data_IF_285572364015
#
_entry.id   IF_285572364015
#
_cell.length_a   1.000
_cell.length_b   1.000
_cell.length_c   1.000
_cell.angle_alpha   90.00
_cell.angle_beta   90.00
_cell.angle_gamma   90.00
#
_symmetry.space_group_name_H-M   'P 1'
#
loop_
_entity.id
_entity.type
_entity.pdbx_description
1 polymer ?
#
# COMPACT_ATOMS: atom_id res chain seq x y z
N UNK A 1 -23.68 -1.91 11.94
CA UNK A 1 -22.87 -2.99 12.01
C UNK A 1 -22.79 -4.01 13.36
N UNK A 2 -24.63 -4.72 13.37
CA UNK A 2 -24.72 -5.24 14.79
C UNK A 2 -23.54 -6.09 15.03
N UNK A 3 -23.14 -6.69 14.16
CA UNK A 3 -22.62 -7.99 14.37
C UNK A 3 -21.32 -7.51 14.52
N UNK A 4 -20.54 -6.57 15.06
CA UNK A 4 -19.15 -6.23 16.03
C UNK A 4 -19.80 -6.44 17.61
N UNK A 5 -21.26 -6.40 17.96
CA UNK A 5 -21.62 -6.33 19.37
C UNK A 5 -20.97 -5.34 20.15
N UNK A 6 -20.08 -4.21 19.79
CA UNK A 6 -20.01 -3.26 20.75
C UNK A 6 -20.71 -2.36 21.55
N UNK A 7 -19.85 -2.24 22.82
CA UNK A 7 -20.62 -2.13 24.06
C UNK A 7 -19.92 -0.69 24.39
N UNK A 8 -21.14 0.56 24.97
CA UNK A 8 -20.61 1.48 25.18
C UNK A 8 -19.11 1.83 26.36
N UNK A 9 -18.94 0.63 26.91
CA UNK A 9 -17.52 0.67 27.33
C UNK A 9 -16.55 0.36 26.81
N UNK A 10 -16.60 0.08 25.32
CA UNK A 10 -15.16 0.26 24.64
C UNK A 10 -15.20 1.16 23.61
N UNK A 11 -16.09 2.42 23.69
CA UNK A 11 -16.15 3.89 23.11
C UNK A 11 -14.94 4.91 23.96
N UNK A 12 -14.32 5.26 23.44
CA UNK A 12 -13.97 6.45 24.15
C UNK A 12 -13.98 7.55 23.08
N UNK A 13 -14.57 8.79 23.99
CA UNK A 13 -14.59 9.62 23.21
C UNK A 13 -13.62 10.55 23.89
N UNK A 14 -12.66 11.25 22.74
CA UNK A 14 -11.84 12.30 22.98
C UNK A 14 -11.95 13.61 21.31
N UNK A 15 -11.30 14.58 21.63
CA UNK A 15 -10.49 15.60 20.23
C UNK A 15 -10.13 14.76 19.44
N UNK A 16 -10.37 15.56 17.88
CA UNK A 16 -9.59 14.66 17.04
C UNK A 16 -8.19 14.79 17.29
N UNK A 17 -7.75 15.68 17.51
CA UNK A 17 -6.15 15.81 17.70
C UNK A 17 -5.54 14.58 19.15
N UNK A 18 -6.55 14.22 19.65
CA UNK A 18 -5.99 12.96 20.39
C UNK A 18 -6.37 11.27 19.97
N UNK A 19 -7.02 11.34 19.18
CA UNK A 19 -7.19 10.42 18.12
C UNK A 19 -6.25 10.33 17.15
N UNK A 20 -5.93 11.41 16.47
CA UNK A 20 -5.04 11.48 15.51
C UNK A 20 -3.19 10.85 16.57
N UNK A 21 -3.43 11.31 17.50
CA UNK A 21 -2.04 10.37 18.43
C UNK A 21 -2.19 9.30 18.45
N UNK A 22 -3.64 8.76 19.18
CA UNK A 22 -3.90 7.39 19.36
C UNK A 22 -3.75 6.55 17.75
N UNK A 23 -4.47 6.88 16.76
CA UNK A 23 -4.20 6.42 15.49
C UNK A 23 -2.48 6.00 15.65
N UNK A 24 -1.35 7.07 15.58
CA UNK A 24 -0.43 6.89 15.48
C UNK A 24 0.38 6.35 16.68
N UNK A 25 -0.11 5.94 17.55
CA UNK A 25 0.14 5.24 18.72
C UNK A 25 1.78 6.07 19.09
N UNK A 26 1.30 7.15 19.92
CA UNK A 26 2.15 7.95 20.20
C UNK A 26 1.93 8.19 21.67
N UNK A 27 2.60 8.88 22.48
CA UNK A 27 2.49 8.69 24.33
C UNK A 27 1.52 9.78 24.44
N UNK A 28 2.11 11.29 23.57
CA UNK A 28 1.37 12.87 23.81
C UNK A 28 1.23 13.64 22.12
N UNK A 29 0.44 14.39 22.41
CA UNK A 29 -0.21 15.46 21.22
C UNK A 29 1.08 16.10 20.71
N UNK A 30 2.39 16.55 21.45
CA UNK A 30 3.70 17.07 21.19
C UNK A 30 4.00 16.09 20.58
N UNK A 31 4.29 15.23 20.30
CA UNK A 31 5.11 14.14 20.02
C UNK A 31 4.28 14.57 18.24
N UNK A 32 3.54 14.57 17.89
CA UNK A 32 3.17 15.14 16.43
C UNK A 32 3.49 16.01 15.70
N UNK A 33 4.14 17.10 16.66
CA UNK A 33 4.72 17.71 15.80
C UNK A 33 6.31 17.70 15.33
N UNK A 34 6.90 16.01 15.99
CA UNK A 34 8.36 15.74 15.64
C UNK A 34 8.41 14.78 14.14
N UNK A 35 9.61 15.72 13.58
CA UNK A 35 9.74 15.39 12.23
C UNK A 35 10.98 13.77 11.74
N UNK A 36 11.17 13.54 13.47
CA UNK A 36 12.11 12.44 13.67
C UNK A 36 11.03 11.56 13.54
N UNK A 37 11.39 10.30 12.67
CA UNK A 37 11.16 9.13 12.34
C UNK A 37 11.77 8.52 13.77
N UNK A 38 10.59 7.79 14.77
CA UNK A 38 10.88 6.78 15.61
C UNK A 38 10.74 5.22 15.02
N UNK A 39 10.33 5.51 13.76
CA UNK A 39 10.59 3.17 13.33
C UNK A 39 11.64 3.17 12.67
N UNK A 40 12.08 1.78 13.27
CA UNK A 40 13.17 1.18 13.44
C UNK A 40 12.92 -0.08 12.35
N UNK A 41 12.14 -0.43 11.39
CA UNK A 41 11.44 -0.96 10.96
C UNK A 41 11.48 -0.82 9.53
N UNK A 42 12.30 -1.68 8.52
CA UNK A 42 12.04 -1.66 7.36
C UNK A 42 10.76 -2.53 6.74
N UNK A 43 9.97 -2.35 6.05
CA UNK A 43 8.88 -2.18 4.96
C UNK A 43 9.14 -2.30 3.66
N UNK A 44 8.24 -3.56 2.97
CA UNK A 44 7.82 -3.57 1.92
C UNK A 44 5.91 -3.42 2.07
N UNK A 45 5.83 -3.12 1.08
CA UNK A 45 3.75 -2.92 0.81
C UNK A 45 3.60 -3.13 -0.48
N UNK A 46 2.43 -3.90 -0.74
CA UNK A 46 1.80 -3.89 -1.91
C UNK A 46 0.47 -3.68 -1.48
N UNK A 47 -0.49 -3.43 -2.66
CA UNK A 47 -2.01 -3.12 -2.59
C UNK A 47 -2.76 -3.68 -3.64
N UNK A 48 -4.38 -3.95 -3.46
CA UNK A 48 -4.99 -4.29 -4.21
C UNK A 48 -6.65 -3.23 -4.22
N UNK A 49 -7.43 -3.65 -5.07
CA UNK A 49 -8.56 -3.37 -4.70
C UNK A 49 -9.64 -4.44 -4.84
N UNK A 50 -10.67 -4.51 -4.10
CA UNK A 50 -11.63 -5.47 -4.27
C UNK A 50 -12.84 -5.14 -4.66
N UNK A 51 -13.45 -5.53 -5.79
CA UNK A 51 -14.65 -4.94 -6.60
C UNK A 51 -16.00 -5.69 -5.61
N UNK A 52 -15.62 -6.77 -5.46
CA UNK A 52 -16.49 -7.40 -4.67
C UNK A 52 -16.39 -8.32 -3.26
N UNK A 53 -17.12 -8.62 -2.59
CA UNK A 53 -16.88 -9.54 -1.07
C UNK A 53 -16.22 -10.81 -0.94
N UNK A 54 -15.04 -10.68 -0.33
CA UNK A 54 -14.13 -11.94 -1.00
C UNK A 54 -15.25 -13.37 -0.30
N UNK A 55 -15.03 -14.34 -0.80
CA UNK A 55 -16.05 -15.51 -0.10
C UNK A 55 -15.14 -16.06 1.34
N UNK A 56 -16.28 -16.31 1.85
CA UNK A 56 -15.79 -16.40 3.58
C UNK A 56 -14.63 -17.59 3.18
N UNK A 57 -14.31 -18.83 2.22
CA UNK A 57 -14.43 -19.72 2.71
C UNK A 57 -12.36 -19.23 2.10
N UNK A 58 -12.18 -18.15 1.30
CA UNK A 58 -10.68 -17.63 0.88
C UNK A 58 -10.70 -16.64 1.83
N UNK A 59 -11.32 -15.97 2.35
CA UNK A 59 -10.91 -14.65 3.04
C UNK A 59 -9.94 -15.86 4.67
N UNK A 60 -10.74 -17.26 4.93
CA UNK A 60 -10.08 -18.00 6.23
C UNK A 60 -9.44 -18.36 5.69
N UNK A 61 -8.76 -19.08 4.97
CA UNK A 61 -7.50 -19.16 3.89
C UNK A 61 -6.72 -17.88 3.99
N UNK A 62 -6.84 -16.82 3.20
CA UNK A 62 -6.31 -16.00 4.02
C UNK A 62 -5.80 -15.65 5.36
N UNK A 63 -6.75 -15.68 6.08
CA UNK A 63 -5.98 -15.16 7.47
C UNK A 63 -5.21 -16.41 7.94
N UNK A 64 -5.27 -17.60 7.80
CA UNK A 64 -4.47 -18.31 7.80
C UNK A 64 -3.30 -19.00 7.22
N UNK A 65 -3.05 -18.41 5.90
CA UNK A 65 -1.81 -17.54 5.49
C UNK A 65 -0.88 -16.73 6.61
N UNK A 66 -1.92 -15.54 6.42
CA UNK A 66 -1.45 -14.50 7.35
C UNK A 66 -0.61 -14.95 9.02
N UNK A 67 -1.35 -15.29 9.49
CA UNK A 67 -0.87 -16.48 10.69
C UNK A 67 0.59 -17.01 10.48
N UNK A 68 1.07 -17.71 9.29
CA UNK A 68 2.15 -18.31 9.17
C UNK A 68 3.33 -17.28 8.93
N UNK A 69 3.20 -15.88 8.39
CA UNK A 69 3.90 -14.86 8.85
C UNK A 69 4.17 -13.74 9.92
N UNK A 70 5.12 -13.13 9.41
CA UNK A 70 6.01 -12.31 10.42
C UNK A 70 4.93 -11.68 11.55
N UNK A 71 4.66 -11.23 12.50
CA UNK A 71 4.08 -10.28 13.10
C UNK A 71 3.96 -8.73 12.30
N UNK A 72 2.56 -8.73 12.30
CA UNK A 72 2.46 -6.90 11.72
C UNK A 72 1.31 -6.81 9.93
N UNK A 73 -0.01 -6.66 10.28
CA UNK A 73 -0.41 -6.21 9.11
C UNK A 73 -1.69 -5.33 9.56
N UNK A 74 -2.19 -4.71 7.65
CA UNK A 74 -3.87 -4.22 7.82
C UNK A 74 -4.48 -4.54 6.49
N UNK A 75 -4.76 -4.19 6.07
CA UNK A 75 -5.44 -4.52 4.14
C UNK A 75 -4.88 -3.53 3.91
N UNK A 76 -3.13 -3.78 3.52
CA UNK A 76 -2.03 -3.60 2.99
C UNK A 76 -1.18 -4.66 2.89
N UNK A 77 -0.47 -5.20 1.99
CA UNK A 77 0.17 -6.28 2.56
C UNK A 77 1.81 -5.73 2.75
N UNK A 78 1.48 -5.41 4.00
CA UNK A 78 2.77 -4.84 4.27
C UNK A 78 3.37 -5.86 5.83
N UNK A 79 4.29 -6.37 5.48
CA UNK A 79 5.56 -6.71 6.09
C UNK A 79 6.45 -6.08 6.66
N UNK A 80 6.67 -6.14 8.00
CA UNK A 80 7.78 -4.91 8.62
C UNK A 80 8.99 -5.72 9.46
N UNK A 81 10.28 -5.65 9.36
CA UNK A 81 11.31 -6.57 10.01
C UNK A 81 12.10 -5.64 10.64
N UNK A 82 12.60 -6.16 11.86
CA UNK A 82 13.68 -5.31 12.64
C UNK A 82 14.98 -4.85 11.92
N UNK A 83 15.41 -4.08 11.43
CA UNK A 83 16.87 -3.36 11.31
C UNK A 83 18.28 -4.39 12.03
N UNK A 84 18.74 -4.53 10.86
CA UNK A 84 19.99 -5.71 11.01
C UNK A 84 19.64 -6.72 11.15
N UNK A 85 18.63 -7.50 11.12
CA UNK A 85 18.64 -8.76 10.92
C UNK A 85 17.86 -9.19 9.87
N UNK A 86 18.68 -10.69 8.98
CA UNK A 86 18.57 -11.13 7.42
C UNK A 86 17.17 -11.37 7.33
N UNK A 87 15.65 -11.24 7.73
CA UNK A 87 14.99 -11.38 7.40
C UNK A 87 14.35 -11.29 6.23
N UNK A 88 15.08 -10.08 6.15
CA UNK A 88 14.22 -9.53 5.02
C UNK A 88 13.74 -10.08 3.17
N UNK A 89 14.99 -11.10 2.77
CA UNK A 89 14.54 -11.70 1.91
C UNK A 89 13.32 -12.77 1.81
N UNK A 90 12.97 -13.47 3.09
CA UNK A 90 12.78 -14.19 3.25
C UNK A 90 10.95 -13.55 3.55
N UNK A 91 11.18 -12.58 3.88
CA UNK A 91 9.41 -11.79 4.29
C UNK A 91 9.00 -11.62 2.84
N UNK A 92 10.28 -10.70 1.97
CA UNK A 92 10.09 -9.99 0.66
C UNK A 92 9.27 -11.45 -0.37
N UNK A 93 9.80 -12.77 -0.02
CA UNK A 93 9.33 -14.04 -0.40
C UNK A 93 8.21 -14.26 -0.36
N UNK A 94 8.09 -14.33 0.85
CA UNK A 94 6.56 -14.75 1.28
C UNK A 94 5.53 -13.27 0.57
N UNK A 95 5.83 -12.11 0.94
CA UNK A 95 5.36 -11.09 0.70
C UNK A 95 4.39 -11.13 -0.94
N UNK A 96 5.70 -11.53 -1.63
CA UNK A 96 5.05 -11.77 -3.02
C UNK A 96 4.38 -13.47 -3.25
N UNK A 97 4.43 -14.12 -2.58
CA UNK A 97 3.58 -15.18 -2.95
C UNK A 97 2.06 -15.01 -1.99
N UNK A 98 1.71 -14.21 -1.01
CA UNK A 98 0.55 -13.55 -0.54
C UNK A 98 -0.07 -12.93 -2.24
N UNK A 99 0.72 -12.04 -2.64
CA UNK A 99 0.25 -11.55 -3.76
C UNK A 99 -0.07 -12.18 -4.40
N UNK A 100 0.70 -12.98 -4.87
CA UNK A 100 0.35 -13.71 -6.60
C UNK A 100 -1.38 -14.74 -5.87
N UNK A 101 -0.95 -15.05 -4.56
CA UNK A 101 -2.82 -15.54 -4.19
C UNK A 101 -3.91 -14.77 -4.25
N UNK A 102 -3.46 -14.00 -3.98
CA UNK A 102 -4.35 -12.49 -4.12
C UNK A 102 -4.87 -12.30 -5.86
N UNK A 103 -4.46 -12.72 -6.30
CA UNK A 103 -5.07 -12.38 -8.04
C UNK A 103 -6.19 -12.77 -8.63
N UNK A 104 -6.96 -14.06 -7.28
CA UNK A 104 -8.13 -14.39 -8.15
C UNK A 104 -8.96 -13.70 -7.47
N UNK A 105 -9.03 -13.07 -6.31
CA UNK A 105 -9.89 -11.79 -5.43
C UNK A 105 -9.87 -10.61 -5.56
N UNK A 106 -9.15 -10.06 -6.02
CA UNK A 106 -8.74 -8.62 -6.86
C UNK A 106 -9.81 -8.06 -7.65
N UNK A 107 -9.34 -7.22 -8.03
CA UNK A 107 -9.40 -6.68 -9.36
C UNK A 107 -8.75 -7.28 -10.49
N UNK A 108 -9.22 -7.48 -11.62
CA UNK A 108 -8.93 -7.92 -12.56
C UNK A 108 -8.58 -7.27 -13.64
N UNK A 109 -7.93 -7.25 -14.84
CA UNK A 109 -8.12 -6.31 -15.78
C UNK A 109 -8.51 -5.18 -16.10
N UNK A 110 -7.58 -3.76 -15.34
CA UNK A 110 -5.70 -4.66 -14.93
C UNK A 110 -6.18 -4.69 -13.34
N UNK A 111 -5.03 -5.48 -12.58
CA UNK A 111 -4.91 -5.59 -11.53
C UNK A 111 -4.45 -4.74 -10.95
N UNK A 112 -5.45 -3.30 -9.89
CA UNK A 112 -5.08 -2.11 -9.86
C UNK A 112 -4.29 -2.14 -8.35
N UNK A 113 -3.28 -0.94 -8.36
CA UNK A 113 -2.75 -0.57 -7.33
C UNK A 113 -2.34 0.69 -7.13
N UNK A 114 -2.14 1.45 -6.01
CA UNK A 114 -2.01 2.40 -5.49
C UNK A 114 -0.78 3.30 -5.74
N UNK A 115 -0.81 4.23 -6.30
CA UNK A 115 0.51 4.84 -6.46
C UNK A 115 1.29 5.65 -5.45
N UNK A 116 0.81 5.71 -4.03
CA UNK A 116 1.47 6.17 -2.80
C UNK A 116 1.98 4.86 -2.12
N UNK A 117 1.91 3.49 -2.65
CA UNK A 117 2.91 2.32 -2.27
C UNK A 117 3.51 1.72 -3.72
N UNK A 118 4.78 2.61 -3.96
CA UNK A 118 5.68 2.23 -4.96
C UNK A 118 5.97 0.87 -4.71
N UNK A 119 5.50 0.14 -5.67
CA UNK A 119 5.53 -1.72 -5.76
C UNK A 119 7.00 -2.08 -7.41
N UNK A 120 7.60 -2.04 -6.81
CA UNK A 120 8.76 -1.57 -7.80
C UNK A 120 8.86 -3.30 -8.72
N UNK A 121 8.10 -4.38 -7.80
CA UNK A 121 7.95 -5.70 -9.03
C UNK A 121 6.31 -5.25 -10.04
N UNK A 122 5.62 -4.31 -9.91
CA UNK A 122 4.98 -3.89 -11.23
C UNK A 122 5.89 -3.37 -12.32
N UNK A 123 5.85 -4.01 -13.28
CA UNK A 123 6.30 -3.94 -14.55
C UNK A 123 5.72 -2.50 -15.23
N UNK A 124 7.20 -1.31 -15.81
CA UNK A 124 6.67 -0.63 -16.42
C UNK A 124 5.82 -0.40 -17.50
N UNK A 125 5.32 -1.15 -18.59
CA UNK A 125 4.05 -1.54 -18.81
C UNK A 125 2.91 -1.60 -18.33
N UNK A 126 2.92 -2.15 -17.27
CA UNK A 126 1.77 -2.64 -16.38
C UNK A 126 1.09 -1.13 -15.48
N UNK A 127 2.16 -1.01 -14.93
CA UNK A 127 2.12 0.20 -14.05
C UNK A 127 0.70 1.48 -14.43
N UNK A 128 1.43 1.99 -15.84
CA UNK A 128 0.28 2.69 -16.38
C UNK A 128 -1.36 2.39 -16.23
N UNK A 129 -1.74 1.49 -16.77
CA UNK A 129 -2.93 0.39 -16.64
C UNK A 129 -3.21 -0.07 -15.28
N UNK A 130 -2.30 -0.51 -14.57
CA UNK A 130 -3.04 -0.77 -13.01
C UNK A 130 -3.14 0.29 -12.03
N UNK A 131 -2.88 1.35 -12.21
CA UNK A 131 -2.97 1.99 -11.24
C UNK A 131 -3.95 2.76 -11.35
N UNK A 132 -4.68 3.47 -10.16
CA UNK A 132 -6.08 3.93 -10.64
C UNK A 132 -5.98 5.23 -11.10
N UNK A 133 -5.24 5.69 -11.42
CA UNK A 133 -5.39 6.53 -12.50
C UNK A 133 -5.17 6.40 -14.21
N UNK A 134 -5.38 4.78 -14.42
CA UNK A 134 -5.48 3.97 -16.06
C UNK A 134 -6.34 5.37 -16.95
N UNK A 135 -7.17 5.36 -16.19
CA UNK A 135 -8.11 6.69 -17.14
C UNK A 135 -7.63 8.02 -17.25
N UNK A 136 -6.57 8.61 -16.31
CA UNK A 136 -6.39 9.79 -15.92
C UNK A 136 -4.49 10.07 -17.07
N UNK A 137 -4.46 8.62 -17.55
CA UNK A 137 -2.61 8.49 -17.33
C UNK A 137 -2.08 9.19 -18.79
N UNK A 138 -3.30 9.14 -20.05
CA UNK A 138 -2.77 10.09 -21.20
C UNK A 138 -2.57 11.29 -20.92
N UNK A 139 -3.46 11.99 -19.64
CA UNK A 139 -3.80 13.63 -19.61
C UNK A 139 -2.64 14.04 -18.41
N UNK A 140 -1.82 12.89 -17.98
CA UNK A 140 -0.78 12.83 -17.24
C UNK A 140 0.45 13.21 -17.65
N UNK A 141 0.36 12.50 -18.81
CA UNK A 141 1.66 12.17 -19.69
C UNK A 141 1.43 13.41 -20.56
N UNK A 142 0.29 13.94 -20.98
CA UNK A 142 0.38 15.18 -21.44
C UNK A 142 0.88 16.34 -20.93
N UNK A 143 0.59 16.81 -19.71
CA UNK A 143 0.77 17.57 -18.84
C UNK A 143 2.60 17.34 -18.21
N UNK A 144 3.07 16.21 -18.15
CA UNK A 144 4.65 16.00 -18.16
C UNK A 144 5.29 15.99 -19.47
N UNK A 145 4.71 15.84 -20.77
CA UNK A 145 5.39 16.77 -21.93
C UNK A 145 5.35 17.84 -21.40
N UNK A 146 4.91 18.53 -21.19
CA UNK A 146 4.72 20.25 -21.43
C UNK A 146 5.33 20.78 -20.30
N UNK A 147 5.30 20.21 -18.88
CA UNK A 147 6.44 20.76 -17.69
C UNK A 147 7.41 20.60 -17.77
N UNK A 148 7.44 19.28 -18.14
CA UNK A 148 9.03 18.52 -17.88
C UNK A 148 9.63 17.62 -19.17
N UNK A 149 9.57 18.55 -20.20
CA UNK A 149 10.24 17.53 -21.53
C UNK A 149 11.44 17.16 -21.92
N UNK A 150 12.30 17.43 -20.95
CA UNK A 150 13.41 16.77 -20.92
C UNK A 150 13.58 15.85 -20.05
N UNK A 151 12.45 15.54 -19.39
CA UNK A 151 12.19 14.59 -18.10
C UNK A 151 13.05 13.89 -16.99
N UNK A 152 13.37 16.01 -17.05
CA UNK A 152 14.68 16.30 -15.34
C UNK A 152 14.26 14.88 -14.12
N UNK A 153 12.83 15.47 -13.76
CA UNK A 153 12.47 14.70 -12.82
C UNK A 153 11.98 13.29 -13.18
N UNK A 154 12.55 12.10 -12.93
CA UNK A 154 11.75 10.96 -13.23
C UNK A 154 12.42 10.00 -12.43
N UNK A 155 12.41 8.82 -11.63
CA UNK A 155 12.54 7.51 -10.84
C UNK A 155 12.04 6.41 -11.54
N UNK A 156 12.59 5.17 -11.00
CA UNK A 156 11.86 3.88 -11.54
C UNK A 156 10.26 3.75 -12.07
N UNK A 157 9.25 4.78 -11.96
CA UNK A 157 7.72 4.28 -11.95
C UNK A 157 7.15 5.71 -12.30
N UNK A 158 8.22 6.76 -12.79
CA UNK A 158 7.70 8.18 -13.36
C UNK A 158 6.66 7.81 -14.50
N UNK A 159 6.06 8.70 -14.67
CA UNK A 159 5.07 8.92 -16.04
C UNK A 159 6.50 9.46 -16.91
N UNK A 160 6.35 8.91 -17.97
CA UNK A 160 7.44 9.25 -19.41
C UNK A 160 6.55 10.74 -20.13
N UNK A 161 7.25 11.42 -20.76
CA UNK A 161 6.92 12.01 -21.36
C UNK A 161 6.83 11.67 -23.13
N UNK A 162 5.94 12.47 -23.94
CA UNK A 162 5.74 11.67 -25.39
C UNK A 162 7.03 11.71 -26.11
N UNK A 163 7.75 10.72 -26.57
CA UNK A 163 8.57 10.78 -27.47
C UNK A 163 8.76 11.99 -28.58
N UNK A 164 9.94 13.01 -28.72
CA UNK A 164 9.98 13.44 -29.99
C UNK A 164 10.58 12.55 -31.07
N UNK A 165 9.74 12.59 -32.08
CA UNK A 165 10.08 12.16 -33.13
C UNK A 165 10.68 13.36 -34.16
N UNK A 166 11.96 13.47 -33.85
CA UNK A 166 12.52 14.89 -34.62
C UNK A 166 12.69 14.24 -36.36
#
# INVERSE_FOLDING_TARGET
>A
FPELDLVEMELSEMSWVKSAMQFARLSSVEELTSRVSKMKYYGTNKSDYVKQPIQRDALAEILRYLSTGPVGYSVQYGITWKAGKDDGEAGMTWLRTLYEYMALHVSYDPRAAYVNYIDLDLSMEVAPATTTNASNFDRLVQAKTHIDPANVFNNAQSIPPLERHD
#
